data_IF_287317415110
#
_entry.id   IF_287317415110
#
_cell.length_a   1.000
_cell.length_b   1.000
_cell.length_c   1.000
_cell.angle_alpha   90.00
_cell.angle_beta   90.00
_cell.angle_gamma   90.00
#
_symmetry.space_group_name_H-M   'P 1'
#
loop_
_entity.id
_entity.type
_entity.pdbx_description
1 polymer ?
#
# COMPACT_ATOMS: atom_id res chain seq x y z
N UNK A 1 -108.60 -3.27 29.89
CA UNK A 1 -107.42 -4.55 28.89
C UNK A 1 -107.58 -4.31 27.56
N UNK A 2 -106.24 -4.62 27.01
CA UNK A 2 -106.25 -4.65 26.13
C UNK A 2 -106.00 -6.37 25.39
N UNK A 3 -106.39 -7.31 24.41
CA UNK A 3 -106.84 -8.30 24.21
C UNK A 3 -104.83 -8.82 23.83
N UNK A 4 -104.45 -9.75 24.28
CA UNK A 4 -102.76 -10.36 24.20
C UNK A 4 -103.07 -10.66 22.74
N UNK A 5 -103.91 -11.01 22.25
CA UNK A 5 -103.72 -12.03 20.41
C UNK A 5 -103.56 -10.71 19.61
N UNK A 6 -102.69 -10.26 19.11
CA UNK A 6 -102.26 -9.18 17.97
C UNK A 6 -101.26 -7.93 18.37
N UNK A 7 -101.30 -7.91 19.25
CA UNK A 7 -100.22 -6.43 19.84
C UNK A 7 -98.42 -6.67 19.37
N UNK A 8 -98.13 -5.96 18.43
CA UNK A 8 -96.98 -6.13 17.84
C UNK A 8 -95.80 -5.68 18.77
N UNK A 9 -96.18 -4.16 19.35
CA UNK A 9 -95.06 -3.74 20.23
C UNK A 9 -96.05 -2.96 21.02
N UNK A 10 -95.56 -3.02 22.85
CA UNK A 10 -95.96 -2.60 23.73
C UNK A 10 -95.12 -1.53 24.62
N UNK A 11 -95.85 -0.36 25.06
CA UNK A 11 -95.08 0.26 26.13
C UNK A 11 -95.81 0.06 27.19
N UNK A 12 -94.78 -0.54 28.33
CA UNK A 12 -95.05 -0.27 29.75
C UNK A 12 -94.70 0.81 30.44
N UNK A 13 -95.48 1.38 31.04
CA UNK A 13 -95.17 3.08 31.81
C UNK A 13 -95.29 3.00 32.91
N UNK A 14 -94.62 3.14 34.29
CA UNK A 14 -94.98 2.48 35.52
C UNK A 14 -93.26 4.09 36.33
N UNK A 15 -94.02 3.93 37.53
CA UNK A 15 -92.96 5.32 38.11
C UNK A 15 -91.50 4.34 38.75
N UNK A 16 -91.22 3.19 38.16
CA UNK A 16 -89.71 2.74 37.58
C UNK A 16 -89.26 2.62 36.46
N UNK A 17 -89.77 3.15 35.80
CA UNK A 17 -89.55 3.50 34.16
C UNK A 17 -90.68 3.12 33.09
N UNK A 18 -89.85 3.42 31.72
CA UNK A 18 -90.68 2.77 30.59
C UNK A 18 -90.13 1.36 29.83
N UNK A 19 -90.43 0.34 29.57
CA UNK A 19 -89.87 -0.60 28.50
C UNK A 19 -90.74 -0.83 27.79
N UNK A 20 -90.00 -0.64 26.29
CA UNK A 20 -90.95 -1.04 25.39
C UNK A 20 -90.64 -2.36 24.86
N UNK A 21 -91.19 -3.42 24.72
CA UNK A 21 -91.25 -5.28 24.17
C UNK A 21 -92.16 -4.77 23.16
N UNK A 22 -91.26 -5.78 22.07
CA UNK A 22 -91.94 -5.92 20.73
C UNK A 22 -91.05 -6.73 19.63
N UNK A 23 -91.63 -7.50 18.91
CA UNK A 23 -90.89 -8.28 17.86
C UNK A 23 -90.39 -7.73 16.66
N UNK A 24 -90.70 -6.19 16.65
CA UNK A 24 -90.65 -4.96 15.42
C UNK A 24 -90.23 -3.64 16.09
N UNK A 25 -89.48 -3.55 16.86
CA UNK A 25 -88.90 -2.28 17.05
C UNK A 25 -88.00 -1.49 16.18
N UNK A 26 -88.80 -0.27 15.47
CA UNK A 26 -87.92 0.71 14.47
C UNK A 26 -87.87 1.67 15.26
N UNK A 27 -86.57 2.04 15.45
CA UNK A 27 -86.49 3.78 15.52
C UNK A 27 -85.97 4.72 14.32
N UNK A 28 -86.32 5.61 13.95
CA UNK A 28 -86.06 6.25 13.02
C UNK A 28 -86.19 8.00 13.22
N UNK A 29 -85.88 8.59 12.33
CA UNK A 29 -85.60 10.08 12.57
C UNK A 29 -84.51 10.21 13.17
N UNK A 30 -84.10 11.59 13.61
CA UNK A 30 -83.21 12.04 14.60
C UNK A 30 -83.17 11.97 16.08
N UNK A 31 -83.38 10.78 16.38
CA UNK A 31 -83.48 10.16 17.48
C UNK A 31 -82.06 9.90 18.42
N UNK A 32 -81.92 11.38 19.20
CA UNK A 32 -80.84 11.14 20.29
C UNK A 32 -81.33 10.07 21.42
N UNK A 33 -79.90 9.56 22.30
CA UNK A 33 -80.38 7.70 22.78
C UNK A 33 -79.12 8.39 24.10
N UNK A 34 -79.21 9.30 25.18
CA UNK A 34 -78.39 9.32 25.90
C UNK A 34 -77.47 8.00 26.74
N UNK A 35 -76.49 8.28 26.93
CA UNK A 35 -75.87 7.12 27.77
C UNK A 35 -76.70 5.38 27.63
N UNK A 36 -76.58 5.06 26.21
CA UNK A 36 -77.08 3.90 25.66
C UNK A 36 -76.31 2.51 25.91
N UNK A 37 -77.19 2.03 26.71
CA UNK A 37 -76.51 0.40 27.04
C UNK A 37 -76.33 -0.94 26.34
N UNK A 38 -75.89 -0.99 25.05
CA UNK A 38 -75.74 -2.24 24.38
C UNK A 38 -74.96 -3.10 24.39
N UNK A 39 -75.45 -4.34 25.19
CA UNK A 39 -74.56 -5.54 25.53
C UNK A 39 -73.88 -6.00 24.34
N UNK A 40 -75.09 -6.60 23.14
CA UNK A 40 -74.38 -7.23 21.81
C UNK A 40 -75.61 -6.44 20.66
N UNK A 41 -75.14 -6.19 19.27
CA UNK A 41 -75.81 -5.15 18.32
C UNK A 41 -75.55 -6.68 16.99
N UNK A 42 -76.19 -6.67 16.12
CA UNK A 42 -76.17 -7.21 14.78
C UNK A 42 -76.09 -6.08 13.77
N UNK A 43 -74.87 -5.38 13.64
CA UNK A 43 -74.76 -4.23 12.79
C UNK A 43 -73.95 -5.16 11.59
N UNK A 44 -74.63 -4.64 10.12
CA UNK A 44 -73.88 -5.37 9.22
C UNK A 44 -73.04 -4.03 8.84
N UNK A 45 -73.29 -2.94 9.10
CA UNK A 45 -72.23 -1.75 9.07
C UNK A 45 -72.17 -0.45 9.40
N UNK A 46 -71.41 0.11 9.61
CA UNK A 46 -71.22 1.19 10.83
C UNK A 46 -70.15 2.33 10.52
N UNK A 47 -71.05 3.53 10.07
CA UNK A 47 -69.81 5.05 9.67
C UNK A 47 -69.40 5.44 10.96
N UNK A 48 -68.00 5.08 10.82
CA UNK A 48 -67.50 4.72 12.42
C UNK A 48 -66.88 6.32 12.69
N UNK A 49 -67.05 7.25 11.87
CA UNK A 49 -66.10 8.91 11.47
C UNK A 49 -66.12 9.67 13.28
N UNK A 50 -67.35 9.41 14.07
CA UNK A 50 -67.00 9.99 15.54
C UNK A 50 -67.28 8.73 16.18
N UNK A 51 -66.87 7.92 16.21
CA UNK A 51 -66.46 6.76 17.60
C UNK A 51 -65.16 7.34 18.58
N UNK A 52 -65.22 7.65 19.39
CA UNK A 52 -64.71 8.05 20.42
C UNK A 52 -64.46 7.13 21.60
N UNK A 53 -63.68 6.29 22.00
CA UNK A 53 -63.45 5.22 22.67
C UNK A 53 -62.71 5.53 23.46
N UNK A 54 -62.77 5.06 25.00
CA UNK A 54 -61.40 4.63 26.01
C UNK A 54 -60.90 3.56 25.62
N UNK A 55 -61.27 2.82 25.22
CA UNK A 55 -60.92 1.12 25.04
C UNK A 55 -61.66 0.69 23.94
N UNK A 56 -60.86 0.15 22.50
CA UNK A 56 -61.59 -1.01 21.76
C UNK A 56 -60.69 -1.79 22.43
N UNK A 57 -61.31 -3.08 22.76
CA UNK A 57 -60.79 -4.20 22.62
C UNK A 57 -60.94 -5.06 21.15
N UNK A 58 -59.80 -5.22 20.70
CA UNK A 58 -59.80 -5.42 19.06
C UNK A 58 -59.18 -6.76 18.43
N UNK A 59 -59.47 -7.39 19.49
CA UNK A 59 -58.53 -9.25 19.60
C UNK A 59 -59.23 -10.10 18.00
N UNK A 60 -60.42 -9.68 17.82
CA UNK A 60 -60.94 -9.96 16.18
C UNK A 60 -61.66 -9.20 15.49
N UNK A 61 -60.92 -8.22 15.24
CA UNK A 61 -61.06 -7.16 14.42
C UNK A 61 -59.96 -6.75 13.09
N UNK A 62 -60.56 -6.76 11.97
CA UNK A 62 -59.51 -6.93 11.08
C UNK A 62 -59.50 -5.61 10.22
N UNK A 63 -58.04 -4.64 10.30
CA UNK A 63 -58.20 -3.76 10.05
C UNK A 63 -57.41 -3.82 8.55
N UNK A 64 -57.75 -2.87 7.91
CA UNK A 64 -57.61 -3.12 6.70
C UNK A 64 -56.33 -1.62 6.63
N UNK A 65 -57.03 -0.27 6.19
CA UNK A 65 -56.15 0.75 6.60
C UNK A 65 -56.41 1.89 7.86
N UNK A 66 -55.08 1.76 8.74
CA UNK A 66 -55.06 2.65 10.07
C UNK A 66 -54.33 3.83 9.82
N UNK A 67 -55.43 4.85 9.88
CA UNK A 67 -54.58 6.51 9.72
C UNK A 67 -54.51 6.59 11.26
N UNK A 68 -53.17 6.44 12.22
CA UNK A 68 -52.94 6.89 13.43
C UNK A 68 -51.73 8.09 13.68
N UNK A 69 -52.06 9.15 14.27
CA UNK A 69 -51.05 10.25 14.34
C UNK A 69 -49.41 9.50 15.26
N UNK A 70 -50.29 8.44 16.43
CA UNK A 70 -49.55 8.10 17.25
C UNK A 70 -49.35 6.87 17.25
N UNK A 71 -48.81 6.02 17.35
CA UNK A 71 -49.21 4.12 17.77
C UNK A 71 -48.39 3.86 19.19
N UNK A 72 -48.87 3.99 20.50
CA UNK A 72 -48.64 3.18 21.74
C UNK A 72 -48.70 2.17 21.44
N UNK A 73 -47.76 1.39 21.33
CA UNK A 73 -48.02 -0.44 21.26
C UNK A 73 -46.45 -0.95 22.47
N UNK A 74 -46.44 -2.26 23.04
CA UNK A 74 -45.32 -3.13 23.17
C UNK A 74 -44.54 -3.76 21.92
N UNK A 75 -45.49 -3.88 21.25
CA UNK A 75 -44.98 -4.94 20.04
C UNK A 75 -45.61 -4.60 18.72
N UNK A 76 -45.16 -4.32 17.74
CA UNK A 76 -46.09 -4.60 15.95
C UNK A 76 -45.27 -5.61 15.26
N UNK A 77 -45.93 -6.97 15.38
CA UNK A 77 -45.75 -7.38 14.66
C UNK A 77 -46.31 -8.29 13.43
N UNK A 78 -45.72 -8.85 12.33
CA UNK A 78 -46.14 -9.32 11.34
C UNK A 78 -45.10 -10.24 11.60
N UNK A 79 -45.30 -11.73 10.14
CA UNK A 79 -44.72 -13.03 9.98
C UNK A 79 -43.08 -12.76 9.62
N UNK A 80 -42.97 -11.73 8.94
CA UNK A 80 -41.32 -11.12 8.51
C UNK A 80 -41.08 -9.94 8.95
N UNK A 81 -41.62 -9.04 10.32
CA UNK A 81 -40.90 -8.20 10.75
C UNK A 81 -41.60 -8.14 12.07
N UNK A 82 -40.74 -7.69 13.27
CA UNK A 82 -41.40 -7.11 14.67
C UNK A 82 -40.45 -6.43 15.02
N UNK A 83 -41.45 -4.68 15.58
CA UNK A 83 -40.87 -3.68 15.76
C UNK A 83 -41.20 -3.81 17.48
N UNK A 84 -40.19 -3.51 18.06
CA UNK A 84 -40.41 -3.41 20.02
C UNK A 84 -40.53 -2.22 19.98
N UNK A 85 -41.13 -1.59 20.52
CA UNK A 85 -41.52 0.03 20.60
C UNK A 85 -40.92 -0.13 22.36
N UNK A 86 -40.98 -1.13 23.11
CA UNK A 86 -40.33 -0.90 24.37
C UNK A 86 -38.89 -0.97 24.83
N UNK A 87 -38.72 -2.14 23.48
CA UNK A 87 -36.96 -2.55 23.54
C UNK A 87 -36.24 -1.41 22.43
N UNK A 88 -36.48 -0.96 21.87
CA UNK A 88 -35.98 -0.30 20.19
C UNK A 88 -35.57 -1.66 19.27
N UNK A 89 -35.92 -2.34 19.44
CA UNK A 89 -35.63 -2.97 18.48
C UNK A 89 -36.31 -3.72 17.68
N UNK A 90 -35.49 -3.60 15.80
CA UNK A 90 -36.39 -3.81 14.61
C UNK A 90 -35.47 -5.00 14.19
N UNK A 91 -36.65 -6.19 14.24
CA UNK A 91 -36.05 -7.29 13.72
C UNK A 91 -37.21 -7.32 11.92
N UNK A 92 -36.04 -7.81 11.61
CA UNK A 92 -36.29 -8.22 10.54
C UNK A 92 -36.23 -10.27 9.51
N UNK A 93 -37.65 -10.77 9.83
CA UNK A 93 -37.05 -12.43 9.83
C UNK A 93 -36.83 -12.81 8.13
N UNK A 94 -37.17 -11.97 7.37
CA UNK A 94 -37.08 -12.34 5.89
C UNK A 94 -37.31 -10.60 5.38
N UNK A 95 -36.74 -10.58 3.52
CA UNK A 95 -37.21 -9.52 2.60
C UNK A 95 -36.05 -8.86 2.77
N UNK A 96 -36.43 -7.74 2.20
CA UNK A 96 -35.57 -6.54 2.08
C UNK A 96 -35.75 -4.80 2.03
N UNK A 97 -34.85 -4.51 2.79
CA UNK A 97 -34.68 -2.59 2.06
C UNK A 97 -34.24 -2.17 1.11
N UNK A 98 -34.58 -1.44 0.10
CA UNK A 98 -34.52 -1.06 -1.27
C UNK A 98 -34.87 -0.07 -1.98
N UNK A 99 -34.30 0.83 -2.47
CA UNK A 99 -34.49 1.85 -3.39
C UNK A 99 -35.55 1.56 -4.53
N UNK A 100 -36.62 2.45 -5.13
CA UNK A 100 -36.98 1.96 -6.22
C UNK A 100 -36.22 1.12 -7.28
N UNK A 101 -35.33 1.78 -7.67
CA UNK A 101 -33.95 1.21 -8.54
C UNK A 101 -33.05 -0.32 -7.95
N UNK A 102 -32.89 -0.52 -7.16
CA UNK A 102 -32.09 -1.11 -6.07
C UNK A 102 -31.21 -1.01 -6.49
N UNK A 103 -30.75 0.63 -6.44
CA UNK A 103 -29.52 0.55 -5.98
C UNK A 103 -28.83 0.73 -4.92
N UNK A 104 -29.62 0.91 -3.82
CA UNK A 104 -29.34 0.44 -2.20
C UNK A 104 -30.25 -0.39 -2.02
N UNK A 105 -29.28 -1.54 -1.92
CA UNK A 105 -30.24 -2.90 -1.24
C UNK A 105 -29.67 -3.60 0.16
N UNK A 106 -30.58 -4.05 1.18
CA UNK A 106 -29.96 -4.55 2.12
C UNK A 106 -31.27 -5.73 2.10
N UNK A 107 -30.37 -6.94 1.71
CA UNK A 107 -31.28 -8.14 1.62
C UNK A 107 -31.27 -8.96 2.94
N UNK A 108 -32.19 -9.65 3.52
CA UNK A 108 -31.95 -10.66 4.81
C UNK A 108 -32.37 -12.15 3.99
N UNK A 109 -33.17 -12.55 3.17
CA UNK A 109 -33.18 -13.68 2.66
C UNK A 109 -31.36 -14.18 2.19
N UNK A 110 -30.89 -13.07 1.56
CA UNK A 110 -29.38 -13.72 0.50
C UNK A 110 -28.51 -13.16 1.33
N UNK A 111 -28.83 -12.21 2.84
CA UNK A 111 -27.73 -11.93 3.66
C UNK A 111 -26.28 -11.33 2.81
N UNK A 112 -26.65 -9.67 2.05
CA UNK A 112 -25.90 -9.18 1.18
C UNK A 112 -26.45 -7.40 1.50
N UNK A 113 -25.55 -6.30 1.69
CA UNK A 113 -25.76 -5.07 1.69
C UNK A 113 -25.01 -4.75 0.93
N UNK A 114 -25.69 -3.58 -0.02
CA UNK A 114 -24.78 -3.11 -1.35
C UNK A 114 -25.98 -1.86 -1.89
N UNK A 115 -24.79 -1.24 -2.44
CA UNK A 115 -24.78 0.77 -3.12
C UNK A 115 -24.04 0.45 -4.76
N UNK A 116 -25.01 0.76 -5.35
CA UNK A 116 -24.50 0.98 -6.89
C UNK A 116 -24.52 2.19 -7.37
N UNK A 117 -23.87 2.39 -8.53
CA UNK A 117 -24.32 3.78 -9.45
C UNK A 117 -24.28 3.05 -10.88
N UNK A 118 -24.24 4.07 -11.79
CA UNK A 118 -23.82 3.28 -13.36
C UNK A 118 -22.93 2.35 -13.79
N UNK A 119 -21.43 2.76 -12.92
CA UNK A 119 -20.52 1.83 -13.51
C UNK A 119 -20.11 0.81 -12.42
N UNK A 120 -20.19 0.73 -11.22
CA UNK A 120 -20.52 -0.29 -10.21
C UNK A 120 -21.42 -0.59 -9.11
N UNK A 121 -21.32 -1.93 -8.60
CA UNK A 121 -21.84 -1.64 -6.95
C UNK A 121 -20.74 -2.29 -6.02
N UNK A 122 -20.96 -1.51 -4.62
CA UNK A 122 -19.99 -2.13 -3.57
C UNK A 122 -21.20 -3.33 -3.07
N UNK A 123 -20.65 -4.28 -2.53
CA UNK A 123 -21.41 -5.86 -2.68
C UNK A 123 -21.01 -5.74 -1.14
N UNK A 124 -21.39 -6.51 -0.07
CA UNK A 124 -21.12 -6.77 1.54
C UNK A 124 -21.26 -8.04 1.18
N UNK A 125 -21.14 -9.51 1.48
CA UNK A 125 -21.65 -10.72 1.74
C UNK A 125 -20.29 -11.76 2.19
N UNK A 126 -21.07 -12.93 2.71
CA UNK A 126 -19.66 -13.42 3.06
C UNK A 126 -18.23 -13.34 4.00
N UNK A 127 -18.81 -12.00 4.93
CA UNK A 127 -17.17 -11.29 5.28
C UNK A 127 -16.18 -10.76 4.17
N UNK A 128 -16.87 -10.69 2.89
CA UNK A 128 -15.99 -10.02 1.91
C UNK A 128 -16.75 -8.58 1.68
N UNK A 129 -15.74 -7.61 1.27
CA UNK A 129 -16.55 -6.35 0.48
C UNK A 129 -15.88 -6.68 -0.93
N UNK A 130 -16.91 -6.18 -2.25
CA UNK A 130 -16.44 -6.35 -3.49
C UNK A 130 -17.04 -4.90 -4.22
N UNK A 131 -16.32 -4.98 -5.28
CA UNK A 131 -16.80 -3.61 -6.34
C UNK A 131 -16.99 -4.13 -7.28
N UNK A 132 -18.28 -5.01 -8.11
CA UNK A 132 -18.87 -5.39 -9.23
C UNK A 132 -19.45 -4.65 -9.70
N UNK A 133 -19.85 -5.56 -11.57
CA UNK A 133 -21.04 -4.84 -11.81
C UNK A 133 -22.29 -4.14 -11.76
N UNK A 134 -22.30 -3.06 -11.92
CA UNK A 134 -23.90 -2.53 -11.02
C UNK A 134 -24.84 -3.33 -11.37
N UNK A 135 -25.36 -4.36 -12.16
CA UNK A 135 -26.59 -5.28 -11.93
C UNK A 135 -26.68 -6.36 -11.62
N UNK A 136 -25.65 -6.77 -10.44
CA UNK A 136 -25.35 -8.26 -10.17
C UNK A 136 -25.47 -7.73 -8.62
N UNK A 137 -26.42 -9.11 -8.44
CA UNK A 137 -26.56 -9.10 -6.71
C UNK A 137 -25.83 -10.53 -5.86
N UNK A 138 -24.43 -10.67 -6.01
CA UNK A 138 -24.10 -12.10 -5.32
C UNK A 138 -22.20 -11.87 -5.77
N UNK A 139 -21.51 -12.26 -4.62
CA UNK A 139 -20.08 -12.19 -4.45
C UNK A 139 -19.80 -12.62 -6.34
N UNK A 140 -18.98 -12.47 -6.50
CA UNK A 140 -18.41 -12.86 -8.14
C UNK A 140 -16.64 -13.61 -7.92
N UNK A 141 -16.40 -14.46 -8.68
CA UNK A 141 -15.35 -15.26 -8.61
C UNK A 141 -14.11 -14.21 -9.13
N UNK A 142 -14.42 -13.07 -9.56
CA UNK A 142 -13.61 -12.26 -10.29
C UNK A 142 -14.23 -10.32 -10.74
N UNK A 143 -14.37 -10.26 -9.31
CA UNK A 143 -14.88 -8.85 -8.92
C UNK A 143 -13.71 -7.53 -9.36
N UNK A 144 -13.97 -6.42 -9.88
CA UNK A 144 -13.06 -5.15 -9.44
C UNK A 144 -12.40 -5.28 -8.28
N UNK A 145 -12.41 -5.17 -7.86
CA UNK A 145 -12.07 -5.06 -6.57
C UNK A 145 -12.48 -6.21 -5.27
N UNK A 146 -11.51 -6.93 -4.42
CA UNK A 146 -12.12 -7.61 -3.55
C UNK A 146 -11.27 -7.23 -2.29
N UNK A 147 -12.23 -7.34 -0.92
CA UNK A 147 -11.43 -6.81 0.11
C UNK A 147 -11.70 -8.23 1.14
N UNK A 148 -10.67 -9.02 1.74
CA UNK A 148 -11.63 -10.34 2.37
C UNK A 148 -10.41 -10.65 2.92
N UNK A 149 -10.42 -11.61 3.95
CA UNK A 149 -9.53 -12.35 4.73
C UNK A 149 -8.73 -14.11 4.05
N UNK A 150 -9.32 -13.68 2.59
CA UNK A 150 -8.87 -14.68 2.03
C UNK A 150 -7.48 -14.75 1.47
N UNK A 151 -7.32 -16.01 1.48
CA UNK A 151 -5.12 -16.35 1.18
C UNK A 151 -5.02 -15.51 -0.07
N UNK A 152 -3.59 -15.18 -0.18
CA UNK A 152 -2.89 -14.83 -1.35
C UNK A 152 -1.45 -14.89 -0.82
N UNK A 153 -0.77 -15.46 -1.42
CA UNK A 153 0.48 -15.66 -0.78
C UNK A 153 0.67 -16.20 0.77
N UNK A 154 1.49 -15.54 1.54
CA UNK A 154 2.03 -15.94 2.88
C UNK A 154 0.48 -15.36 4.08
N UNK A 155 -0.45 -15.17 3.96
CA UNK A 155 -1.39 -14.25 4.10
C UNK A 155 -2.00 -15.29 5.50
N UNK A 156 -1.55 -15.84 5.83
CA UNK A 156 -2.13 -16.55 6.99
C UNK A 156 -2.96 -15.64 8.52
N UNK A 157 -3.99 -15.79 8.22
CA UNK A 157 -4.50 -14.57 9.29
C UNK A 157 -4.52 -13.35 8.87
N UNK A 158 -4.44 -12.86 7.65
CA UNK A 158 -3.95 -11.37 7.23
C UNK A 158 -5.59 -11.06 6.00
N UNK A 159 -5.60 -9.49 5.77
CA UNK A 159 -6.48 -9.26 4.95
C UNK A 159 -6.00 -9.35 3.73
N UNK A 160 -6.56 -9.01 2.71
CA UNK A 160 -5.82 -9.05 1.50
C UNK A 160 -6.73 -8.28 0.64
N UNK A 161 -6.14 -6.84 0.23
CA UNK A 161 -7.10 -5.62 -1.25
C UNK A 161 -6.40 -6.83 -2.44
N UNK A 162 -7.30 -6.93 -3.08
CA UNK A 162 -7.33 -7.67 -4.19
C UNK A 162 -7.82 -6.87 -5.62
N UNK A 163 -6.99 -6.51 -6.57
CA UNK A 163 -8.12 -5.85 -7.76
C UNK A 163 -7.60 -7.03 -8.95
N UNK A 164 -8.76 -6.78 -10.37
CA UNK A 164 -8.84 -7.67 -11.07
C UNK A 164 -7.85 -7.82 -12.26
N UNK A 165 -7.45 -6.77 -12.35
CA UNK A 165 -6.31 -6.09 -13.91
C UNK A 165 -5.28 -5.92 -13.45
N UNK A 166 -5.27 -4.52 -12.93
CA UNK A 166 -4.75 -3.68 -12.78
C UNK A 166 -5.14 -2.24 -11.45
N UNK A 167 -3.99 -2.13 -10.53
CA UNK A 167 -4.11 -1.42 -9.36
C UNK A 167 -3.71 -0.07 -9.27
N UNK A 168 -4.35 0.96 -8.65
CA UNK A 168 -3.36 2.02 -8.49
C UNK A 168 -3.95 2.25 -7.07
N UNK A 169 -2.71 2.78 -6.22
CA UNK A 169 -3.03 3.25 -5.10
C UNK A 169 -1.94 4.40 -4.95
N UNK A 170 -3.09 5.87 -4.97
CA UNK A 170 -2.40 7.43 -5.11
C UNK A 170 -3.46 8.26 -4.69
N UNK A 171 -2.63 9.59 -4.45
CA UNK A 171 -3.48 10.58 -3.95
C UNK A 171 -4.11 11.01 -5.14
N UNK A 172 -4.97 11.98 -5.17
CA UNK A 172 -6.03 12.91 -6.09
C UNK A 172 -4.78 13.96 -7.08
N UNK A 173 -4.04 14.44 -6.08
CA UNK A 173 -2.96 15.65 -6.79
C UNK A 173 -2.01 14.93 -7.77
N UNK A 174 -1.89 13.42 -7.36
CA UNK A 174 -0.54 12.57 -7.74
C UNK A 174 -1.23 11.49 -8.92
N UNK A 175 -1.97 11.12 -9.13
CA UNK A 175 -2.80 10.46 -9.54
C UNK A 175 -2.39 10.45 -11.76
N UNK A 176 -2.00 11.14 -12.15
CA UNK A 176 -1.46 11.83 -13.47
C UNK A 176 0.16 10.34 -13.67
N UNK A 177 0.63 10.46 -14.84
CA UNK A 177 2.20 10.45 -15.24
C UNK A 177 2.14 9.16 -15.14
N UNK A 178 1.55 7.51 -14.81
CA UNK A 178 1.50 6.51 -14.88
C UNK A 178 2.45 6.17 -15.69
N UNK A 179 3.52 6.50 -16.26
CA UNK A 179 4.21 5.39 -17.42
C UNK A 179 5.37 4.65 -16.77
N UNK A 180 5.53 3.55 -17.68
CA UNK A 180 5.98 2.56 -17.31
C UNK A 180 8.03 3.29 -17.17
N UNK A 181 8.16 4.28 -18.39
CA UNK A 181 9.36 5.43 -17.86
C UNK A 181 8.97 6.70 -17.81
N UNK A 182 9.27 6.98 -16.58
CA UNK A 182 9.38 8.62 -16.45
C UNK A 182 9.63 9.95 -17.43
N UNK A 183 8.76 10.13 -17.81
CA UNK A 183 9.41 11.50 -19.14
C UNK A 183 9.46 12.95 -17.99
N UNK A 184 10.51 13.58 -18.29
CA UNK A 184 10.50 15.04 -17.32
C UNK A 184 10.71 14.46 -16.11
N UNK A 185 10.11 15.36 -14.81
CA UNK A 185 9.83 15.25 -13.98
C UNK A 185 8.41 14.06 -13.43
N UNK A 186 8.79 13.59 -12.24
CA UNK A 186 7.69 12.57 -11.90
C UNK A 186 6.68 13.43 -11.31
N UNK A 187 5.74 12.98 -11.71
CA UNK A 187 3.80 13.64 -11.06
C UNK A 187 3.18 12.51 -10.22
N UNK A 188 3.51 11.05 -10.51
CA UNK A 188 2.85 9.78 -9.86
C UNK A 188 3.38 9.84 -8.53
N UNK A 189 2.36 9.59 -7.43
CA UNK A 189 2.94 9.63 -6.27
C UNK A 189 1.89 8.26 -5.58
N UNK A 190 2.96 6.98 -5.62
CA UNK A 190 1.69 5.78 -5.08
C UNK A 190 2.56 5.00 -5.63
N UNK A 191 1.82 3.78 -5.54
CA UNK A 191 1.89 2.07 -6.14
C UNK A 191 0.85 1.95 -7.33
N UNK A 192 1.49 0.99 -8.23
CA UNK A 192 0.96 0.72 -9.27
C UNK A 192 1.16 -0.54 -10.13
N UNK A 193 0.21 -1.38 -10.60
CA UNK A 193 0.91 -2.28 -11.01
C UNK A 193 -0.26 -3.38 -12.30
N UNK A 194 -0.47 -4.22 -12.72
CA UNK A 194 -0.69 -4.88 -13.15
C UNK A 194 -1.08 -5.00 -14.97
N UNK A 195 -2.09 -5.43 -15.43
CA UNK A 195 -2.24 -5.86 -16.81
C UNK A 195 -3.52 -4.51 -17.09
N UNK A 196 -2.70 -3.64 -17.40
CA UNK A 196 -4.26 -2.54 -18.14
C UNK A 196 -4.19 -3.03 -19.66
N UNK A 197 -4.80 -1.94 -20.68
CA UNK A 197 -5.59 -2.11 -21.61
C UNK A 197 -4.33 -2.53 -22.75
N UNK A 198 -3.06 -1.64 -22.44
CA UNK A 198 -1.94 -1.90 -23.43
C UNK A 198 -1.25 -2.98 -22.83
N UNK A 199 -1.84 -4.03 -22.34
CA UNK A 199 -0.80 -5.33 -21.72
C UNK A 199 -0.02 -5.06 -20.43
N UNK A 200 0.65 -6.29 -19.85
CA UNK A 200 1.16 -6.02 -18.45
C UNK A 200 2.16 -4.99 -18.06
N UNK A 201 1.89 -3.95 -16.99
CA UNK A 201 2.67 -3.31 -17.13
C UNK A 201 3.65 -3.60 -15.29
N UNK A 202 5.05 -2.87 -15.36
CA UNK A 202 5.67 -2.77 -14.29
C UNK A 202 5.05 -2.57 -13.52
N UNK A 203 5.42 -3.31 -11.91
CA UNK A 203 5.09 -2.18 -11.07
C UNK A 203 5.85 -1.02 -10.35
N UNK A 204 5.39 0.09 -10.20
CA UNK A 204 5.46 1.17 -9.98
C UNK A 204 5.51 1.76 -8.74
N UNK A 205 6.66 2.10 -8.74
CA UNK A 205 6.19 2.87 -7.14
C UNK A 205 7.10 4.42 -7.59
N UNK A 206 6.23 5.52 -7.43
CA UNK A 206 6.59 6.90 -7.23
C UNK A 206 6.28 7.85 -6.51
N UNK A 207 7.06 9.04 -6.34
CA UNK A 207 6.97 9.97 -5.48
C UNK A 207 6.57 11.10 -5.47
N UNK A 208 6.36 11.09 -6.70
CA UNK A 208 6.34 12.85 -7.52
C UNK A 208 7.50 12.98 -7.48
N UNK A 209 7.47 14.48 -7.49
CA UNK A 209 8.75 15.75 -7.43
C UNK A 209 9.50 15.49 -6.28
N UNK A 210 8.83 14.82 -5.15
CA UNK A 210 9.40 14.59 -3.84
C UNK A 210 10.28 13.70 -3.33
N UNK A 211 10.56 12.79 -4.41
CA UNK A 211 11.01 11.12 -4.20
C UNK A 211 10.40 10.00 -3.62
N UNK A 212 11.33 9.12 -3.13
CA UNK A 212 10.93 8.02 -2.82
C UNK A 212 12.21 7.22 -1.65
N UNK A 213 11.44 7.17 -0.88
CA UNK A 213 12.67 6.51 0.40
C UNK A 213 11.93 4.96 0.80
N UNK A 214 12.78 4.21 0.50
CA UNK A 214 12.62 2.63 0.98
C UNK A 214 13.45 2.58 2.36
N UNK A 215 12.99 2.30 3.42
CA UNK A 215 13.52 1.65 4.83
C UNK A 215 13.65 0.35 5.62
N UNK A 216 14.40 0.32 6.60
CA UNK A 216 14.03 -0.84 6.87
C UNK A 216 15.30 -1.62 7.89
N UNK A 217 15.08 -2.62 8.22
CA UNK A 217 15.86 -3.29 8.82
C UNK A 217 16.82 -2.82 10.13
N UNK A 218 17.55 -2.95 10.77
CA UNK A 218 18.13 -3.09 12.10
C UNK A 218 19.03 -1.90 11.95
N UNK A 219 19.56 -0.80 12.67
CA UNK A 219 20.37 0.32 12.82
C UNK A 219 21.96 -0.23 12.43
N UNK A 220 22.38 0.66 11.88
CA UNK A 220 23.96 1.04 11.26
C UNK A 220 24.23 2.19 11.91
N UNK A 221 25.67 1.75 12.65
CA UNK A 221 26.16 3.18 13.21
C UNK A 221 27.14 3.71 12.14
N UNK A 222 27.08 5.33 11.84
CA UNK A 222 27.84 6.13 11.93
C UNK A 222 28.01 7.48 12.56
N UNK A 223 27.81 7.09 13.77
CA UNK A 223 28.28 7.75 15.49
C UNK A 223 26.28 8.19 15.53
N UNK A 224 25.68 8.65 14.49
CA UNK A 224 23.80 8.35 14.90
C UNK A 224 23.06 7.26 14.48
N UNK A 225 22.12 6.61 15.29
CA UNK A 225 21.40 5.24 15.11
C UNK A 225 20.48 5.67 14.02
N UNK A 226 20.59 5.15 12.76
CA UNK A 226 20.04 5.03 11.57
C UNK A 226 20.05 3.44 10.87
N UNK A 227 18.60 3.56 10.64
CA UNK A 227 18.31 1.99 10.12
C UNK A 227 18.83 2.17 8.50
N UNK A 228 18.85 1.01 7.54
CA UNK A 228 19.17 1.27 6.10
C UNK A 228 18.17 2.03 5.32
N UNK A 229 18.51 2.40 4.41
CA UNK A 229 17.74 2.71 2.78
C UNK A 229 17.95 3.18 2.00
N UNK A 230 17.19 3.62 1.05
CA UNK A 230 17.43 4.08 -0.30
C UNK A 230 16.50 5.26 -0.30
N UNK A 231 16.86 6.08 -1.01
CA UNK A 231 16.30 7.69 -1.46
C UNK A 231 16.50 8.07 -3.07
N UNK A 232 15.53 7.85 -3.57
CA UNK A 232 15.20 8.10 -4.83
C UNK A 232 14.70 9.90 -5.26
N UNK A 233 15.42 10.23 -6.12
CA UNK A 233 15.27 12.00 -5.70
C UNK A 233 15.70 12.60 -4.79
N UNK A 234 17.05 12.43 -4.26
CA UNK A 234 17.93 12.69 -3.47
C UNK A 234 18.77 13.81 -3.88
N UNK A 235 18.60 14.77 -2.99
CA UNK A 235 19.43 16.64 -2.64
C UNK A 235 20.47 16.44 -2.73
N UNK A 236 21.02 15.17 -2.42
CA UNK A 236 22.54 15.00 -2.56
C UNK A 236 23.22 15.49 -0.90
N UNK A 237 22.39 16.47 -0.50
CA UNK A 237 23.04 16.78 0.89
C UNK A 237 21.65 16.59 2.04
N UNK A 238 22.92 16.56 3.26
CA UNK A 238 22.25 16.20 4.27
C UNK A 238 20.87 17.19 4.89
N UNK A 239 19.77 16.55 4.78
CA UNK A 239 18.43 17.48 5.24
C UNK A 239 18.07 18.39 4.68
N UNK A 240 18.46 18.59 3.21
CA UNK A 240 18.34 19.33 2.43
C UNK A 240 16.30 18.93 1.06
N UNK A 241 16.47 17.44 1.62
CA UNK A 241 14.82 16.81 1.04
C UNK A 241 14.95 16.02 0.07
N UNK A 242 14.25 15.58 -0.57
CA UNK A 242 14.28 14.63 -1.77
C UNK A 242 13.06 14.87 -3.58
N UNK A 243 13.43 16.16 -3.64
CA UNK A 243 13.37 16.71 -5.01
C UNK A 243 14.69 17.19 -5.46
N UNK A 244 15.46 16.38 -5.79
CA UNK A 244 16.57 15.85 -6.66
C UNK A 244 16.75 15.10 -7.32
N UNK A 245 18.01 14.39 -8.47
CA UNK A 245 18.23 14.16 -9.10
C UNK A 245 18.89 12.99 -9.08
N UNK A 246 19.18 12.98 -7.92
CA UNK A 246 20.16 11.22 -6.78
C UNK A 246 19.54 10.40 -6.69
N UNK A 247 20.58 9.26 -6.39
CA UNK A 247 19.60 8.01 -5.94
C UNK A 247 21.15 8.03 -4.57
N UNK A 248 20.60 7.60 -3.33
CA UNK A 248 21.25 7.81 -2.30
C UNK A 248 20.95 6.32 -1.65
N UNK A 249 22.14 5.50 -1.48
CA UNK A 249 22.08 4.41 -0.97
C UNK A 249 22.97 4.94 0.79
N UNK A 250 22.13 4.09 2.05
CA UNK A 250 22.80 4.22 2.96
C UNK A 250 22.79 2.51 3.72
N UNK A 251 23.49 1.91 4.12
CA UNK A 251 23.73 0.28 4.61
C UNK A 251 25.66 0.70 5.05
N UNK A 252 25.61 -0.56 6.24
CA UNK A 252 27.06 -1.29 6.15
C UNK A 252 27.39 -1.90 4.68
N UNK A 253 26.69 -2.50 4.04
CA UNK A 253 27.68 -3.34 2.64
C UNK A 253 26.37 -3.03 1.70
N UNK A 254 26.69 -2.58 0.49
CA UNK A 254 26.02 -2.89 -0.73
C UNK A 254 26.40 -4.19 -1.61
N UNK A 255 25.98 -5.24 -1.22
CA UNK A 255 25.93 -6.67 -1.86
C UNK A 255 25.41 -6.97 -3.17
N UNK A 256 26.59 -6.70 -4.59
CA UNK A 256 25.90 -6.82 -5.54
C UNK A 256 26.55 -8.51 -6.35
N UNK A 257 25.61 -9.39 -5.72
CA UNK A 257 26.19 -10.91 -6.42
C UNK A 257 25.31 -10.95 -7.54
N UNK A 258 26.42 -11.59 -8.06
CA UNK A 258 26.40 -11.62 -9.49
C UNK A 258 26.71 -13.22 -10.12
N UNK A 259 25.86 -14.57 -10.43
CA UNK A 259 26.19 -15.67 -11.22
C UNK A 259 27.00 -15.62 -12.49
N UNK A 260 27.37 -14.18 -12.84
CA UNK A 260 27.87 -14.30 -14.25
C UNK A 260 29.50 -12.98 -13.54
N UNK A 261 30.27 -13.98 -13.79
CA UNK A 261 31.81 -13.21 -14.41
C UNK A 261 31.96 -12.88 -15.71
N UNK A 262 32.95 -11.21 -15.23
CA UNK A 262 33.46 -10.57 -17.16
C UNK A 262 35.23 -10.78 -16.79
N UNK A 263 35.68 -11.18 -17.41
CA UNK A 263 36.99 -10.70 -17.97
C UNK A 263 37.28 -9.09 -18.20
N UNK A 264 36.78 -8.30 -18.30
CA UNK A 264 36.27 -6.85 -18.88
C UNK A 264 37.25 -6.63 -17.24
N UNK A 265 38.18 -5.08 -17.35
CA UNK A 265 38.91 -4.53 -16.55
C UNK A 265 37.73 -3.95 -15.53
N UNK A 266 37.78 -3.56 -14.18
CA UNK A 266 36.78 -2.70 -13.31
C UNK A 266 36.63 -2.09 -14.02
N UNK A 267 35.63 -1.25 -14.55
CA UNK A 267 35.15 0.52 -15.53
C UNK A 267 34.20 0.79 -14.55
N UNK A 268 34.56 1.13 -12.99
CA UNK A 268 33.60 2.11 -12.18
C UNK A 268 34.50 2.28 -11.21
N UNK A 269 34.73 3.29 -10.81
CA UNK A 269 35.51 4.08 -10.20
C UNK A 269 34.28 4.73 -8.71
N UNK A 270 34.23 4.12 -7.37
CA UNK A 270 33.75 4.83 -6.04
C UNK A 270 33.85 5.92 -5.92
N UNK A 271 34.02 7.33 -6.08
CA UNK A 271 33.78 8.54 -5.85
C UNK A 271 34.10 8.70 -4.09
N UNK A 272 34.97 9.43 -3.77
CA UNK A 272 34.96 9.77 -2.12
C UNK A 272 33.67 10.06 -1.96
N UNK A 273 32.59 11.11 -2.19
CA UNK A 273 31.16 11.31 -2.06
C UNK A 273 30.71 10.07 -2.24
N UNK A 274 30.84 8.76 -2.25
CA UNK A 274 29.78 7.72 -2.71
C UNK A 274 29.60 7.61 -4.29
N UNK A 275 29.93 8.46 -5.03
CA UNK A 275 29.37 8.20 -6.30
C UNK A 275 29.92 6.94 -7.30
N UNK A 276 29.73 6.03 -7.91
CA UNK A 276 29.46 5.68 -8.49
C UNK A 276 29.58 5.77 -10.44
N UNK A 277 30.75 6.38 -10.75
CA UNK A 277 31.20 6.62 -11.86
C UNK A 277 31.83 5.85 -12.95
N UNK A 278 31.30 5.60 -14.27
CA UNK A 278 32.46 5.00 -14.93
C UNK A 278 33.88 5.76 -15.44
N UNK A 279 35.03 4.51 -15.30
CA UNK A 279 36.25 4.86 -15.48
C UNK A 279 36.66 4.95 -16.89
N UNK A 280 37.41 6.25 -17.75
CA UNK A 280 37.48 6.41 -18.94
C UNK A 280 39.25 6.74 -19.35
N UNK A 281 39.52 6.21 -20.30
CA UNK A 281 40.89 6.77 -20.46
C UNK A 281 41.33 7.47 -22.05
N UNK A 282 40.03 7.41 -22.91
CA UNK A 282 39.79 7.60 -24.79
C UNK A 282 40.20 9.65 -24.22
N UNK A 283 41.21 9.92 -25.05
CA UNK A 283 41.53 11.14 -25.05
C UNK A 283 40.62 12.49 -24.75
N UNK A 284 39.11 12.27 -25.84
CA UNK A 284 37.90 12.99 -25.74
C UNK A 284 37.96 13.33 -24.29
N UNK A 285 38.13 12.53 -23.55
CA UNK A 285 37.86 13.20 -21.84
C UNK A 285 39.34 13.60 -21.15
N UNK A 286 40.09 14.09 -21.86
CA UNK A 286 41.74 14.50 -21.40
C UNK A 286 41.78 15.45 -21.69
N UNK A 287 42.49 16.49 -21.31
CA UNK A 287 43.22 17.71 -21.62
C UNK A 287 44.36 17.35 -21.47
N UNK A 288 45.51 18.27 -22.08
CA UNK A 288 47.02 18.70 -21.63
C UNK A 288 47.55 16.80 -21.44
N UNK A 289 47.61 16.54 -22.42
CA UNK A 289 48.41 15.07 -22.59
C UNK A 289 49.95 15.04 -22.94
N UNK A 290 50.40 15.27 -22.03
CA UNK A 290 52.04 15.20 -22.21
C UNK A 290 52.50 13.31 -22.66
N UNK A 291 53.54 13.34 -23.59
CA UNK A 291 53.92 12.20 -23.71
C UNK A 291 55.25 11.84 -23.10
N UNK A 292 55.85 10.95 -22.74
CA UNK A 292 57.47 11.45 -21.91
C UNK A 292 57.95 9.71 -22.01
N UNK A 293 59.19 9.11 -21.92
CA UNK A 293 60.01 8.21 -21.71
C UNK A 293 61.08 8.40 -20.88
N UNK A 294 61.08 9.61 -20.42
CA UNK A 294 61.90 9.41 -18.84
C UNK A 294 61.99 8.40 -17.98
N UNK A 295 63.00 8.11 -16.96
CA UNK A 295 63.01 7.17 -16.85
C UNK A 295 62.50 7.31 -15.03
N UNK A 296 63.13 8.57 -14.44
CA UNK A 296 63.15 8.76 -13.00
C UNK A 296 61.76 8.19 -12.02
N UNK A 297 61.02 8.22 -12.58
CA UNK A 297 59.55 7.41 -11.71
C UNK A 297 60.24 6.29 -11.11
N UNK A 298 60.34 5.48 -12.06
CA UNK A 298 61.08 4.28 -12.35
C UNK A 298 62.30 3.93 -11.56
N UNK A 299 63.37 5.10 -11.83
CA UNK A 299 64.34 4.90 -11.17
C UNK A 299 63.96 4.74 -9.42
N UNK A 300 62.96 5.65 -9.04
CA UNK A 300 63.12 5.86 -7.44
C UNK A 300 62.06 4.85 -7.20
N UNK A 301 60.93 4.33 -7.89
CA UNK A 301 59.88 3.32 -7.50
C UNK A 301 60.68 1.70 -7.19
N UNK A 302 61.68 1.64 -7.89
CA UNK A 302 62.97 0.45 -7.68
C UNK A 302 63.35 0.48 -5.84
N UNK A 303 63.32 1.92 -5.35
CA UNK A 303 64.38 1.78 -4.24
C UNK A 303 63.19 1.56 -2.84
N UNK A 304 61.83 1.81 -3.35
CA UNK A 304 60.59 1.87 -2.61
C UNK A 304 60.35 0.53 -2.24
N UNK A 305 60.25 -0.05 -0.43
CA UNK A 305 60.46 -1.58 -0.27
C UNK A 305 59.45 -1.66 -0.54
N UNK A 306 58.90 -3.46 -0.34
CA UNK A 306 57.72 -4.13 -0.59
C UNK A 306 57.48 -4.24 1.39
N UNK A 307 55.65 -4.46 0.98
CA UNK A 307 55.42 -4.45 2.28
C UNK A 307 54.54 -5.72 2.44
N UNK A 308 54.59 -6.76 3.66
CA UNK A 308 53.27 -7.55 4.21
C UNK A 308 52.82 -7.13 5.22
N UNK A 309 51.56 -6.91 5.37
CA UNK A 309 50.72 -6.34 6.29
C UNK A 309 49.16 -7.48 6.68
N UNK A 310 48.78 -7.37 7.85
CA UNK A 310 47.65 -7.87 8.52
C UNK A 310 46.37 -6.54 8.80
N UNK A 311 45.08 -6.92 7.93
CA UNK A 311 44.29 -5.68 8.34
C UNK A 311 43.84 -5.66 9.76
N UNK A 312 43.46 -4.26 9.88
CA UNK A 312 43.50 -4.09 11.46
C UNK A 312 42.09 -4.73 11.65
N UNK A 313 41.26 -4.47 10.88
CA UNK A 313 39.42 -5.36 11.47
C UNK A 313 39.62 -6.49 11.53
N UNK A 314 40.36 -7.37 10.50
CA UNK A 314 40.38 -8.56 11.03
C UNK A 314 41.12 -9.07 12.34
N UNK A 315 42.27 -8.50 12.60
CA UNK A 315 43.17 -8.74 13.94
C UNK A 315 42.38 -8.34 14.64
N UNK A 316 41.34 -7.04 14.96
CA UNK A 316 40.21 -6.61 16.07
C UNK A 316 39.34 -7.67 16.40
N UNK A 317 38.63 -8.42 15.20
CA UNK A 317 37.40 -9.25 15.03
C UNK A 317 37.98 -10.46 15.63
N UNK A 318 39.08 -10.53 14.83
CA UNK A 318 40.32 -12.32 16.23
C UNK A 318 40.31 -11.63 17.28
N UNK A 319 40.59 -10.93 17.58
CA UNK A 319 40.81 -10.24 19.44
C UNK A 319 39.70 -10.47 19.92
N UNK A 320 38.47 -10.20 19.44
CA UNK A 320 37.02 -9.69 19.94
C UNK A 320 36.54 -11.46 19.97
N UNK A 321 36.73 -11.98 19.02
CA UNK A 321 35.92 -13.31 18.96
C UNK A 321 37.08 -14.47 18.37
N UNK A 322 37.32 -15.36 19.24
CA UNK A 322 38.75 -16.45 18.92
C UNK A 322 37.95 -17.33 17.74
N UNK A 323 36.50 -17.50 17.64
CA UNK A 323 35.88 -18.45 16.31
C UNK A 323 36.02 -17.71 14.91
N UNK A 324 36.46 -16.64 14.91
CA UNK A 324 36.38 -15.13 14.01
C UNK A 324 37.34 -15.82 12.87
N UNK A 325 37.58 -15.60 11.97
CA UNK A 325 38.49 -16.24 10.85
C UNK A 325 39.95 -15.63 10.89
N UNK A 326 40.76 -16.37 11.15
CA UNK A 326 42.36 -15.81 11.26
C UNK A 326 43.05 -15.39 10.26
N UNK A 327 43.31 -13.99 10.63
CA UNK A 327 43.94 -12.62 9.78
C UNK A 327 44.58 -13.25 8.40
N UNK A 328 44.08 -12.66 7.30
CA UNK A 328 44.87 -13.04 6.50
C UNK A 328 46.62 -12.18 6.72
N UNK A 329 48.02 -12.49 5.95
CA UNK A 329 48.59 -11.91 5.27
C UNK A 329 48.90 -11.06 3.79
N UNK A 330 48.77 -9.79 3.96
CA UNK A 330 48.73 -9.18 2.24
C UNK A 330 50.46 -8.83 1.84
N UNK A 331 50.46 -8.63 0.72
CA UNK A 331 51.23 -8.38 0.06
C UNK A 331 51.29 -7.18 -0.98
N UNK A 332 52.34 -6.12 -0.54
CA UNK A 332 52.16 -4.81 -1.75
C UNK A 332 53.47 -3.62 -1.27
N UNK A 333 52.83 -2.78 -1.24
CA UNK A 333 53.43 -1.67 -0.72
C UNK A 333 52.77 -1.10 -0.32
N UNK A 334 53.17 0.05 0.40
CA UNK A 334 52.71 1.12 1.64
C UNK A 334 52.96 2.52 0.78
N UNK A 335 51.64 2.95 1.02
CA UNK A 335 51.39 4.41 0.26
C UNK A 335 51.78 5.32 0.64
N UNK A 336 52.01 5.78 2.10
CA UNK A 336 53.09 6.38 2.72
C UNK A 336 54.54 6.22 2.04
N UNK A 337 55.22 5.38 1.90
CA UNK A 337 56.53 4.97 1.42
C UNK A 337 56.99 5.30 0.32
N UNK A 338 55.53 5.41 -0.83
CA UNK A 338 55.29 5.69 -1.91
C UNK A 338 55.59 7.78 -2.05
N UNK A 339 54.41 8.08 -1.38
CA UNK A 339 54.70 9.61 -0.89
C UNK A 339 55.71 10.02 -0.90
N UNK A 340 56.28 9.85 0.37
CA UNK A 340 57.74 9.86 0.84
C UNK A 340 59.11 9.87 -0.17
N UNK A 341 58.76 8.98 -1.14
CA UNK A 341 60.08 8.83 -2.01
C UNK A 341 59.52 9.87 -3.05
N UNK A 342 58.37 10.76 -3.06
CA UNK A 342 58.02 11.65 -3.78
C UNK A 342 57.45 11.12 -5.06
N UNK A 343 56.76 9.97 -5.26
CA UNK A 343 56.32 9.35 -6.11
C UNK A 343 54.98 9.99 -6.36
N UNK A 344 54.21 10.98 -6.18
CA UNK A 344 52.67 11.21 -5.64
C UNK A 344 52.48 10.91 -7.11
N UNK A 345 52.52 10.78 -7.89
CA UNK A 345 51.47 10.57 -9.60
C UNK A 345 51.17 8.79 -9.57
N UNK A 346 51.32 8.26 -8.23
CA UNK A 346 51.23 7.06 -8.19
C UNK A 346 50.48 6.26 -6.81
N UNK A 347 50.66 7.96 -6.21
CA UNK A 347 49.51 8.01 -4.82
C UNK A 347 48.13 8.50 -4.92
N UNK A 348 47.52 7.71 -4.25
CA UNK A 348 45.76 8.40 -4.33
C UNK A 348 45.52 9.05 -3.08
N UNK A 349 45.03 10.32 -2.69
CA UNK A 349 44.68 11.47 -1.80
C UNK A 349 43.27 11.25 -1.40
N UNK A 350 42.63 11.44 -0.51
CA UNK A 350 41.51 11.95 0.02
C UNK A 350 40.97 13.46 -0.45
N UNK A 351 40.01 14.14 -0.12
CA UNK A 351 39.38 15.21 -0.68
C UNK A 351 40.51 16.51 0.26
N UNK A 352 41.03 16.12 1.25
CA UNK A 352 41.71 16.67 2.56
C UNK A 352 43.19 16.93 2.03
N UNK A 353 43.28 16.05 1.40
CA UNK A 353 45.24 16.07 0.90
C UNK A 353 45.58 14.74 1.76
N UNK A 354 45.46 14.58 2.17
CA UNK A 354 45.79 13.00 3.45
C UNK A 354 46.07 11.64 2.17
N UNK A 355 46.70 11.07 2.35
CA UNK A 355 47.48 9.97 1.62
C UNK A 355 46.29 8.96 2.34
N UNK A 356 45.84 8.18 0.57
CA UNK A 356 44.55 6.93 1.18
C UNK A 356 44.72 5.53 0.44
N UNK A 357 45.69 5.89 -0.53
CA UNK A 357 46.05 4.23 -1.48
C UNK A 357 46.80 4.99 -2.33
N UNK A 358 47.30 3.46 -3.44
CA UNK A 358 48.11 3.18 -4.35
C UNK A 358 47.42 3.14 -5.74
N UNK A 359 48.02 3.64 -6.45
CA UNK A 359 47.41 3.30 -8.27
C UNK A 359 47.83 2.64 -8.12
N UNK A 360 47.82 1.21 -8.24
CA UNK A 360 48.77 0.21 -8.64
C UNK A 360 48.79 -0.37 -9.85
N UNK A 361 47.49 0.03 -10.87
CA UNK A 361 47.27 0.24 -12.50
C UNK A 361 48.53 1.15 -12.82
N UNK A 362 49.14 1.88 -11.83
CA UNK A 362 49.98 2.75 -12.79
C UNK A 362 51.32 2.36 -12.33
N UNK A 363 51.66 1.69 -11.27
CA UNK A 363 53.68 1.22 -10.74
C UNK A 363 53.45 0.43 -12.31
N UNK A 364 52.74 -0.71 -13.07
CA UNK A 364 53.68 -1.40 -13.68
C UNK A 364 54.19 -0.38 -15.30
N UNK A 365 53.24 0.78 -15.04
CA UNK A 365 53.54 1.51 -16.84
C UNK A 365 54.53 2.64 -16.32
N UNK A 366 54.73 2.84 -14.98
CA UNK A 366 55.96 3.67 -14.44
C UNK A 366 57.35 2.97 -14.30
N UNK A 367 57.41 1.65 -14.71
CA UNK A 367 58.39 1.00 -15.02
C UNK A 367 59.00 0.85 -17.04
N UNK A 368 57.81 1.19 -17.60
CA UNK A 368 57.94 0.86 -19.05
C UNK A 368 59.24 1.56 -19.43
N UNK A 369 59.48 2.96 -19.34
CA UNK A 369 60.35 3.77 -19.81
C UNK A 369 61.59 3.19 -19.37
N UNK A 370 61.94 3.08 -18.09
CA UNK A 370 63.26 1.99 -17.77
C UNK A 370 63.14 1.00 -18.06
N UNK A 371 62.66 -0.20 -18.07
CA UNK A 371 62.78 -1.37 -18.74
C UNK A 371 63.43 -1.21 -19.99
N UNK A 372 62.22 -0.39 -21.14
CA UNK A 372 63.02 0.09 -22.30
C UNK A 372 64.48 0.28 -21.96
N UNK A 373 64.83 1.57 -20.94
CA UNK A 373 66.39 1.57 -21.48
C UNK A 373 67.04 0.49 -21.11
N UNK A 374 66.48 0.26 -20.28
CA UNK A 374 67.75 -1.58 -19.84
C UNK A 374 67.93 -2.14 -20.91
N UNK A 375 66.86 -2.45 -21.65
CA UNK A 375 66.57 -3.25 -23.37
C UNK A 375 67.74 -3.04 -23.91
N UNK A 376 67.74 -1.69 -24.11
CA UNK A 376 68.15 -0.62 -25.24
C UNK A 376 69.73 -0.91 -24.92
N UNK A 377 70.14 -0.81 -23.27
CA UNK A 377 71.73 -1.13 -22.86
C UNK A 377 72.29 -2.46 -23.23
N UNK A 378 71.45 -3.30 -22.78
CA UNK A 378 71.54 -4.67 -22.66
C UNK A 378 71.97 -4.79 -24.24
N UNK A 379 70.51 -4.40 -24.94
CA UNK A 379 71.17 -5.00 -26.62
C UNK A 379 72.52 -4.02 -27.74
N UNK A 380 73.29 -2.94 -26.90
CA UNK A 380 74.46 -2.27 -27.07
C UNK A 380 75.18 -3.07 -25.88
N UNK A 381 75.39 -3.53 -25.25
CA UNK A 381 76.77 -4.51 -24.18
C UNK A 381 76.64 -5.51 -25.20
N UNK A 382 75.33 -6.03 -25.47
CA UNK A 382 75.77 -7.37 -26.36
C UNK A 382 76.02 -7.11 -27.71
N UNK A 383 76.05 -6.28 -28.31
CA UNK A 383 77.08 -5.97 -29.34
C UNK A 383 78.39 -5.75 -29.47
N UNK A 384 78.83 -4.92 -28.33
CA UNK A 384 80.14 -4.51 -28.01
C UNK A 384 80.80 -6.04 -27.98
N UNK A 385 79.85 -6.88 -27.17
CA UNK A 385 80.74 -8.48 -26.50
C UNK A 385 81.03 -9.09 -28.13
N UNK A 386 79.86 -9.21 -29.32
CA UNK A 386 79.88 -9.40 -30.10
C UNK A 386 81.35 -9.07 -31.24
N UNK A 387 81.33 -7.95 -31.17
CA UNK A 387 82.49 -7.19 -31.85
C UNK A 387 83.91 -7.53 -31.21
N UNK A 388 83.55 -7.69 -29.78
CA UNK A 388 84.71 -7.60 -29.34
C UNK A 388 85.49 -9.63 -29.20
N UNK A 389 84.34 -10.10 -29.47
CA UNK A 389 84.90 -11.70 -29.98
C UNK A 389 85.11 -11.81 -31.33
N UNK A 390 85.04 -11.10 -32.41
CA UNK A 390 85.15 -11.49 -33.64
C UNK A 390 87.05 -10.34 -33.94
N UNK A 391 87.91 -9.99 -32.95
CA UNK A 391 89.09 -10.01 -32.73
C UNK A 391 90.18 -10.83 -32.03
#
# INVERSE_FOLDING_TARGET
MVEKNGVINAINVSSEGTKIYGSKLHITADTYIDNAIIKDAMISSLSADKITAGTINAANINVINLNADNITAGTIRGTNLTIGLNSGNVEFQAGRIHSADNAIDININNKYISVANKDNRVFISGGEIQMIQPTLFSSQSSPYVRISNAEAGASWGGATFWARDYFVVTNGANDGDIFTSPMGQQHFAGISGGHATSGWQPTKIGGAERGVLISGGREFTDGIGISPYIRVGDSGHAGTGMNGSNISMQASYIYLKSTHSTSHGANAYLAPDGALVPSNSAAKYKTDIVRTFETQVGDKLLEVPVAHWKDKEEVLAKTLDPNAKTPDTYFGMIADDLDDAGLNELVEYDDKGNVRGIQYDRVALALIPLIRNYRDRITELENKVKQMKEV
#
